data_IF_076792791552
#
_entry.id   IF_076792791552
#
_cell.length_a   1.000
_cell.length_b   1.000
_cell.length_c   1.000
_cell.angle_alpha   90.00
_cell.angle_beta   90.00
_cell.angle_gamma   90.00
#
_symmetry.space_group_name_H-M   'P 1'
#
loop_
_entity.id
_entity.type
_entity.pdbx_description
1 polymer ?
#
# COMPACT_ATOMS: atom_id res chain seq x y z
N UNK A 1 -27.72 -16.75 10.39
CA UNK A 1 -26.42 -17.78 10.73
C UNK A 1 -25.93 -17.62 12.06
N UNK A 2 -26.23 -18.41 12.75
CA UNK A 2 -25.30 -17.80 14.14
C UNK A 2 -23.49 -18.70 14.53
N UNK A 3 -22.79 -17.69 14.63
CA UNK A 3 -21.57 -18.48 14.57
C UNK A 3 -21.30 -18.28 15.96
N UNK A 4 -20.48 -19.19 17.23
CA UNK A 4 -20.20 -19.12 18.36
C UNK A 4 -19.18 -19.34 18.06
N UNK A 5 -18.18 -18.43 18.65
CA UNK A 5 -16.64 -18.06 18.52
C UNK A 5 -16.03 -17.82 20.10
N UNK A 6 -15.52 -18.88 20.65
CA UNK A 6 -14.57 -18.93 22.10
C UNK A 6 -13.07 -17.93 21.77
N UNK A 7 -13.29 -16.94 22.85
CA UNK A 7 -11.46 -16.41 22.59
C UNK A 7 -10.74 -16.64 24.17
N UNK A 8 -9.46 -16.90 23.54
CA UNK A 8 -8.52 -16.59 24.89
C UNK A 8 -8.96 -15.44 25.31
N UNK A 9 -8.68 -15.44 26.84
CA UNK A 9 -9.00 -13.96 27.80
C UNK A 9 -8.11 -13.34 27.57
N UNK A 10 -7.12 -13.04 26.50
CA UNK A 10 -5.92 -12.17 26.20
C UNK A 10 -7.14 -11.25 24.95
N UNK A 11 -7.78 -12.06 24.33
CA UNK A 11 -7.67 -11.42 23.24
C UNK A 11 -9.48 -10.74 23.43
N UNK A 12 -10.03 -11.50 24.00
CA UNK A 12 -11.30 -10.76 25.09
C UNK A 12 -11.04 -9.29 25.41
N UNK A 13 -10.04 -9.18 26.54
CA UNK A 13 -9.16 -8.06 26.87
C UNK A 13 -8.95 -7.02 25.86
N UNK A 14 -8.47 -7.50 24.98
CA UNK A 14 -8.03 -6.57 24.14
C UNK A 14 -9.21 -5.86 23.06
N UNK A 15 -10.43 -7.28 22.77
CA UNK A 15 -11.72 -6.21 22.23
C UNK A 15 -12.40 -5.54 23.35
N UNK A 16 -12.06 -5.75 23.94
CA UNK A 16 -12.93 -4.85 24.84
C UNK A 16 -12.31 -3.28 24.97
N UNK A 17 -11.40 -3.50 25.05
CA UNK A 17 -10.12 -1.95 24.93
C UNK A 17 -10.50 -1.48 23.59
N UNK A 18 -10.41 -2.13 22.91
CA UNK A 18 -10.33 -1.90 21.38
C UNK A 18 -12.46 -0.54 21.16
N UNK A 19 -13.16 -1.61 21.78
CA UNK A 19 -14.47 -1.54 21.47
C UNK A 19 -14.51 -0.33 22.45
N UNK A 20 -14.13 -0.30 23.24
CA UNK A 20 -14.30 0.97 24.55
C UNK A 20 -13.32 2.65 23.73
N UNK A 21 -12.23 2.07 23.05
CA UNK A 21 -11.34 3.34 22.46
C UNK A 21 -12.52 3.71 21.34
N UNK A 22 -13.02 2.70 20.35
CA UNK A 22 -13.84 3.41 19.32
C UNK A 22 -15.35 3.76 19.31
N UNK A 23 -15.76 3.57 21.32
CA UNK A 23 -16.76 4.01 21.92
C UNK A 23 -18.35 2.88 21.27
N UNK A 24 -17.50 2.01 20.20
CA UNK A 24 -18.31 0.62 19.65
C UNK A 24 -18.59 -0.38 20.93
N UNK A 25 -19.61 -0.62 20.47
CA UNK A 25 -20.13 -2.27 20.57
C UNK A 25 -19.09 -3.67 20.54
N UNK A 26 -18.86 -4.44 21.05
CA UNK A 26 -17.64 -5.48 20.92
C UNK A 26 -18.60 -6.24 19.56
N UNK A 27 -19.35 -6.24 20.07
CA UNK A 27 -20.06 -7.17 18.58
C UNK A 27 -19.97 -6.37 17.50
N UNK A 28 -20.17 -4.94 17.27
CA UNK A 28 -20.13 -4.16 16.22
C UNK A 28 -18.70 -4.01 15.80
N UNK A 29 -17.89 -4.11 16.66
CA UNK A 29 -16.37 -3.73 16.29
C UNK A 29 -15.75 -5.55 15.60
N UNK A 30 -16.33 -6.74 16.18
CA UNK A 30 -16.10 -8.04 15.49
C UNK A 30 -16.69 -7.53 14.63
N UNK A 31 -18.01 -7.32 13.78
CA UNK A 31 -18.61 -7.46 12.47
C UNK A 31 -17.87 -6.95 12.05
N UNK A 32 -17.34 -5.41 11.70
CA UNK A 32 -16.64 -4.37 11.02
C UNK A 32 -15.35 -5.30 10.56
N UNK A 33 -14.56 -5.69 11.65
CA UNK A 33 -13.90 -6.65 11.50
C UNK A 33 -13.28 -7.99 10.70
N UNK A 34 -14.34 -8.51 10.86
CA UNK A 34 -15.00 -9.84 9.90
C UNK A 34 -15.24 -9.60 8.19
N UNK A 35 -15.88 -8.18 8.17
CA UNK A 35 -16.27 -7.99 7.29
C UNK A 35 -15.11 -7.20 5.88
N UNK A 36 -14.18 -6.34 6.66
CA UNK A 36 -12.81 -6.08 6.50
C UNK A 36 -12.01 -7.03 6.10
N UNK A 37 -11.97 -8.07 7.00
CA UNK A 37 -10.76 -9.07 6.21
C UNK A 37 -11.53 -9.85 5.21
N UNK A 38 -12.82 -10.41 4.92
CA UNK A 38 -13.16 -11.40 4.18
C UNK A 38 -13.34 -9.92 2.87
N UNK A 39 -13.66 -9.26 3.26
CA UNK A 39 -13.30 -7.77 1.75
C UNK A 39 -12.06 -7.67 1.07
N UNK A 40 -10.91 -7.82 2.01
CA UNK A 40 -9.68 -8.03 1.42
C UNK A 40 -9.16 -9.65 0.78
N UNK A 41 -9.85 -10.84 1.52
CA UNK A 41 -9.87 -12.16 0.88
C UNK A 41 -10.59 -12.11 -0.38
N UNK A 42 -11.42 -11.74 -0.46
CA UNK A 42 -12.33 -11.60 -2.12
C UNK A 42 -12.13 -10.10 -2.74
N UNK A 43 -10.91 -9.77 -2.60
CA UNK A 43 -10.48 -8.78 -3.59
C UNK A 43 -9.55 -10.04 -5.02
N UNK A 44 -10.30 -10.04 -5.84
CA UNK A 44 -9.14 -10.86 -6.72
C UNK A 44 -7.98 -10.05 -7.05
N UNK A 45 -7.21 -10.86 -7.01
CA UNK A 45 -5.50 -10.85 -6.57
C UNK A 45 -5.81 -9.69 -8.15
N UNK A 46 -5.00 -8.43 -7.56
CA UNK A 46 -4.92 -7.00 -8.95
C UNK A 46 -4.33 -7.29 -9.89
N UNK A 47 -5.24 -7.80 -11.21
CA UNK A 47 -4.75 -8.68 -12.40
C UNK A 47 -3.11 -8.23 -12.72
N UNK A 48 -2.58 -8.98 -12.69
CA UNK A 48 -0.97 -8.62 -13.03
C UNK A 48 -1.13 -7.75 -14.88
N UNK A 49 -1.56 -6.68 -14.53
CA UNK A 49 -1.53 -6.29 -15.89
C UNK A 49 -0.55 -6.63 -17.03
N UNK A 50 -1.47 -7.07 -18.25
CA UNK A 50 -0.22 -7.68 -19.15
C UNK A 50 1.17 -7.13 -19.55
N UNK A 51 2.05 -7.11 -19.94
CA UNK A 51 3.22 -6.48 -20.41
C UNK A 51 2.88 -5.60 -21.31
N UNK A 52 2.23 -5.78 -22.07
CA UNK A 52 1.54 -4.99 -23.19
C UNK A 52 0.40 -3.48 -22.33
N UNK A 53 -0.29 -4.07 -21.12
CA UNK A 53 -0.59 -2.49 -20.70
C UNK A 53 0.53 -1.86 -19.50
N UNK A 54 1.14 -2.69 -19.39
CA UNK A 54 2.22 -2.10 -18.36
C UNK A 54 3.51 -1.57 -19.47
N UNK A 55 3.75 -1.93 -20.31
CA UNK A 55 4.35 -1.01 -21.61
C UNK A 55 3.58 -0.02 -22.03
N UNK A 56 1.82 0.44 -22.20
CA UNK A 56 1.88 1.15 -22.67
C UNK A 56 1.08 2.31 -21.41
N UNK A 57 1.40 1.80 -19.87
CA UNK A 57 1.15 2.78 -18.82
C UNK A 57 3.13 3.24 -18.72
N UNK A 58 4.26 2.70 -19.19
CA UNK A 58 5.35 3.72 -18.96
C UNK A 58 5.19 4.49 -20.54
N UNK A 59 4.83 3.88 -21.42
CA UNK A 59 5.52 4.83 -22.83
C UNK A 59 4.63 5.77 -22.38
N UNK A 60 3.27 6.27 -22.30
CA UNK A 60 2.57 6.87 -21.70
C UNK A 60 3.23 8.24 -20.25
N UNK A 61 3.92 7.38 -19.52
CA UNK A 61 4.67 8.15 -18.79
C UNK A 61 5.27 8.94 -19.18
N UNK A 62 6.53 8.55 -19.84
CA UNK A 62 7.93 8.39 -20.52
C UNK A 62 7.34 10.12 -21.60
N UNK A 63 5.87 10.07 -22.46
CA UNK A 63 5.53 10.99 -23.18
C UNK A 63 4.74 12.68 -22.61
N UNK A 64 5.01 12.43 -21.25
CA UNK A 64 4.43 13.28 -20.01
C UNK A 64 5.16 14.09 -19.79
N UNK A 65 6.62 13.17 -19.77
CA UNK A 65 7.93 13.79 -18.83
C UNK A 65 8.64 15.25 -20.15
N UNK A 66 8.84 16.19 -19.30
CA UNK A 66 9.51 17.18 -20.63
C UNK A 66 11.03 16.22 -20.79
N UNK A 67 11.21 16.37 -22.08
CA UNK A 67 12.73 15.50 -21.89
C UNK A 67 13.35 16.61 -22.12
N UNK A 68 14.35 16.68 -21.21
CA UNK A 68 15.52 17.52 -21.14
C UNK A 68 16.57 16.82 -22.28
N UNK A 69 16.98 17.80 -23.29
CA UNK A 69 17.75 17.60 -24.15
C UNK A 69 19.12 18.14 -23.10
N UNK A 70 19.09 18.40 -21.85
CA UNK A 70 20.53 18.42 -21.65
C UNK A 70 21.72 17.36 -21.68
N UNK A 71 22.99 17.59 -22.24
CA UNK A 71 23.97 16.44 -21.97
C UNK A 71 24.69 16.62 -20.56
N UNK A 72 24.45 15.89 -19.52
CA UNK A 72 24.36 15.76 -18.22
C UNK A 72 25.74 14.84 -18.34
N UNK A 73 27.08 15.97 -17.99
CA UNK A 73 28.56 15.13 -17.84
C UNK A 73 28.26 14.52 -16.13
N UNK A 74 28.32 13.16 -16.13
CA UNK A 74 28.20 12.78 -14.91
C UNK A 74 29.55 11.64 -14.49
N UNK A 75 30.65 12.66 -15.37
CA UNK A 75 32.11 11.76 -15.45
C UNK A 75 32.00 12.15 -13.67
N UNK A 76 33.18 11.73 -13.02
CA UNK A 76 33.72 11.89 -11.61
C UNK A 76 34.38 12.95 -12.23
N UNK A 77 35.16 13.27 -12.95
CA UNK A 77 36.15 14.48 -13.15
C UNK A 77 35.34 16.38 -13.16
N UNK A 78 34.07 16.21 -14.04
CA UNK A 78 33.16 17.06 -13.83
C UNK A 78 33.14 17.59 -12.76
N UNK A 79 33.20 16.73 -11.54
CA UNK A 79 32.80 17.19 -10.15
C UNK A 79 34.13 18.01 -9.35
N UNK A 80 35.44 17.63 -10.00
CA UNK A 80 36.92 18.16 -9.02
C UNK A 80 37.07 19.48 -10.54
N UNK A 81 36.35 19.89 -11.40
CA UNK A 81 36.77 20.72 -12.44
C UNK A 81 36.75 22.13 -11.54
N UNK A 82 38.05 23.05 -11.41
CA UNK A 82 37.91 24.23 -10.96
C UNK A 82 38.61 24.25 -9.74
N UNK A 83 38.37 23.01 -8.70
CA UNK A 83 39.11 22.93 -7.45
C UNK A 83 40.62 22.62 -7.58
N UNK A 84 40.98 23.66 -7.17
CA UNK A 84 43.37 23.82 -7.12
C UNK A 84 43.70 24.34 -8.57
N UNK A 85 42.90 25.62 -8.82
CA UNK A 85 43.78 26.47 -9.85
C UNK A 85 43.95 27.80 -8.79
#
# INVERSE_FOLDING_TARGET
>A
MNVSINFPADIETTLLHRATAAGKDVATLVQELVAERLAEDSAPPAKAGSHAEFMAKLQRFIEIHPTSNGSLDDSRESIYAGRGE
#
